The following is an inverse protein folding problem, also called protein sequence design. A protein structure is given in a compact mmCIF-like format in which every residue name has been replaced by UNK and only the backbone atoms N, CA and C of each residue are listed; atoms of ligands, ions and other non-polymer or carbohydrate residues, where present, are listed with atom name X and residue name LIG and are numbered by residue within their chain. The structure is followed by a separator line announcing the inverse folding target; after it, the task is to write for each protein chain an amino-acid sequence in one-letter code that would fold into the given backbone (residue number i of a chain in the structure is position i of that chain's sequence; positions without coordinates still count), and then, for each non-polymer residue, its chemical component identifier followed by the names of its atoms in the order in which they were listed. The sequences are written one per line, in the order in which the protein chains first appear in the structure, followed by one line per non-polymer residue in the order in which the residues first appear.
data_IF_967313248250
#
_entry.id   IF_967313248250
#
_cell.length_a   1.000
_cell.length_b   1.000
_cell.length_c   1.000
_cell.angle_alpha   90.00
_cell.angle_beta   90.00
_cell.angle_gamma   90.00
#
_symmetry.space_group_name_H-M   'P 1'
#
loop_
_entity.id
_entity.type
_entity.pdbx_description
1 polymer ?
#
# COMPACT_ATOMS: atom_id res chain seq x y z
N UNK A 1 -0.68 -6.17 8.71
CA UNK A 1 -0.53 -4.93 9.88
C UNK A 1 -0.18 -5.94 11.40
N UNK A 2 -1.03 -6.49 12.29
CA UNK A 2 -0.52 -7.57 13.06
C UNK A 2 -1.13 -8.96 12.78
N UNK A 3 -2.05 -9.62 11.71
CA UNK A 3 -2.32 -10.56 10.80
C UNK A 3 -1.39 -10.50 9.73
N UNK A 4 -0.47 -11.94 9.85
CA UNK A 4 0.14 -12.57 8.98
C UNK A 4 0.09 -12.02 7.50
N UNK A 5 -0.64 -10.94 7.42
CA UNK A 5 -1.06 -10.20 5.85
C UNK A 5 -0.43 -9.21 5.84
N UNK A 6 -0.48 -8.01 4.72
CA UNK A 6 -0.56 -6.97 4.26
C UNK A 6 -1.13 -6.96 2.77
N UNK A 7 -1.25 -5.73 2.37
CA UNK A 7 -1.51 -5.23 1.38
C UNK A 7 -1.02 -6.01 0.26
N UNK A 8 -2.39 -6.30 -1.31
CA UNK A 8 -2.01 -7.16 -1.96
C UNK A 8 -1.84 -6.05 -3.36
N UNK A 9 -1.28 -5.55 -4.64
CA UNK A 9 -2.29 -4.85 -6.18
C UNK A 9 -3.13 -5.82 -6.01
N UNK A 10 -3.32 -6.93 -5.75
CA UNK A 10 -4.56 -7.81 -6.22
C UNK A 10 -6.21 -7.13 -5.46
N UNK A 11 -5.53 -7.34 -4.26
CA UNK A 11 -6.58 -6.96 -3.54
C UNK A 11 -7.56 -5.50 -3.23
N UNK A 12 -6.25 -4.58 -3.42
CA UNK A 12 -6.64 -3.02 -3.58
C UNK A 12 -7.32 -2.67 -5.09
N UNK A 13 -6.87 -3.79 -6.35
CA UNK A 13 -7.78 -3.44 -7.34
C UNK A 13 -9.31 -4.03 -7.23
N UNK A 14 -9.16 -5.02 -6.35
CA UNK A 14 -10.50 -5.48 -6.28
C UNK A 14 -11.75 -5.11 -5.42
N UNK A 15 -11.14 -4.53 -4.52
CA UNK A 15 -11.68 -2.92 -3.56
C UNK A 15 -11.94 -1.69 -4.41
N UNK A 16 -11.08 -1.46 -5.22
CA UNK A 16 -11.42 -0.30 -6.16
C UNK A 16 -12.97 -0.17 -6.97
N UNK A 17 -12.05 -1.38 -7.55
CA UNK A 17 -13.45 -2.12 -8.82
C UNK A 17 -14.41 -2.50 -8.10
N UNK A 18 -14.74 -2.71 -7.11
CA UNK A 18 -15.95 -2.76 -6.05
C UNK A 18 -16.37 -1.48 -5.65
N UNK A 19 -15.88 -0.63 -5.09
CA UNK A 19 -16.58 0.42 -4.33
C UNK A 19 -16.21 1.61 -5.88
N UNK A 20 -15.66 1.43 -6.92
CA UNK A 20 -15.72 2.47 -8.23
C UNK A 20 -15.21 3.99 -7.42
N UNK A 21 -15.89 5.08 -7.66
CA UNK A 21 -15.98 6.30 -7.62
C UNK A 21 -16.18 7.12 -6.16
N UNK A 22 -17.24 6.20 -5.82
CA UNK A 22 -18.22 6.81 -4.79
C UNK A 22 -17.03 6.51 -3.35
N UNK A 23 -16.11 5.84 -3.17
CA UNK A 23 -15.40 5.76 -2.36
C UNK A 23 -13.89 5.34 -2.32
N UNK A 24 -12.72 5.78 -1.54
CA UNK A 24 -11.38 5.84 -1.33
C UNK A 24 -11.10 4.94 -0.86
N UNK A 25 -9.80 3.90 -1.45
CA UNK A 25 -8.97 2.96 -1.01
C UNK A 25 -7.58 3.07 -0.33
N UNK A 26 -7.54 2.39 0.78
CA UNK A 26 -6.29 2.53 1.59
C UNK A 26 -5.39 1.51 1.75
N UNK A 27 -4.25 1.58 1.16
CA UNK A 27 -3.52 0.40 1.35
C UNK A 27 -2.70 0.37 2.28
N UNK A 28 -2.35 -0.28 3.40
CA UNK A 28 -2.28 -0.96 4.65
C UNK A 28 -1.01 -2.12 4.86
N UNK A 29 -0.19 -1.79 5.32
CA UNK A 29 0.57 -3.15 5.95
C UNK A 29 1.45 -3.74 4.64
N UNK A 30 2.60 -3.51 4.53
CA UNK A 30 4.03 -4.61 3.37
C UNK A 30 4.30 -3.28 2.75
N UNK A 31 3.77 -2.14 2.73
CA UNK A 31 4.73 -1.42 1.89
C UNK A 31 5.57 -0.60 2.17
N UNK A 32 6.72 -0.86 2.12
CA UNK A 32 8.23 -0.82 2.72
C UNK A 32 9.21 -0.06 1.44
N UNK A 33 8.91 -0.27 0.23
CA UNK A 33 9.92 0.86 -0.71
C UNK A 33 9.20 1.60 -1.81
N UNK A 34 9.53 2.22 -2.61
CA UNK A 34 9.10 3.29 -3.48
C UNK A 34 8.50 2.29 -4.58
N UNK A 35 8.73 1.15 -4.76
CA UNK A 35 7.92 0.23 -6.24
C UNK A 35 6.66 -0.44 -5.24
N UNK A 36 6.72 -0.94 -3.94
CA UNK A 36 5.49 -1.14 -3.06
C UNK A 36 4.33 0.03 -3.37
N UNK A 37 5.03 1.08 -3.01
CA UNK A 37 3.74 2.39 -2.92
C UNK A 37 3.33 2.27 -4.26
N UNK A 38 4.16 2.94 -5.62
CA UNK A 38 3.69 2.65 -6.96
C UNK A 38 2.52 1.56 -7.27
N UNK A 39 2.92 0.07 -6.92
CA UNK A 39 2.16 -1.00 -7.43
C UNK A 39 0.71 -0.52 -6.71
N UNK A 40 0.61 -0.29 -5.48
CA UNK A 40 -0.59 -0.04 -4.60
C UNK A 40 -1.21 1.39 -5.27
N UNK A 41 -0.57 2.40 -5.69
CA UNK A 41 -1.16 3.73 -6.59
C UNK A 41 -2.08 3.15 -7.71
N UNK A 42 -0.95 2.68 -8.40
CA UNK A 42 -1.70 1.81 -10.06
C UNK A 42 -2.67 0.84 -9.46
N UNK A 43 -2.73 -0.06 -8.91
CA UNK A 43 -3.64 -0.62 -8.25
C UNK A 43 -5.23 0.20 -8.04
N UNK A 44 -5.08 1.34 -7.48
CA UNK A 44 -5.73 2.68 -7.55
C UNK A 44 -6.45 2.76 -5.55
N UNK A 45 -5.29 2.64 -5.06
CA UNK A 45 -5.13 3.21 -3.69
C UNK A 45 -5.24 4.89 -3.55
N UNK A 46 -5.72 5.86 -2.77
CA UNK A 46 -5.51 7.19 -2.23
C UNK A 46 -4.86 7.15 -1.38
N UNK A 47 -4.60 6.25 -0.40
CA UNK A 47 -3.83 6.44 0.85
C UNK A 47 -2.80 5.79 0.87
N UNK A 48 -1.92 5.82 1.65
CA UNK A 48 -1.10 4.75 2.11
C UNK A 48 -0.91 4.85 3.60
N UNK A 49 -1.10 3.63 4.00
CA UNK A 49 -0.50 3.04 5.53
C UNK A 49 0.62 2.52 5.52
N UNK A 50 1.92 3.11 6.13
CA UNK A 50 3.79 3.03 5.91
C UNK A 50 3.99 3.80 7.08
N UNK A 51 4.84 2.99 7.80
CA UNK A 51 5.90 3.12 8.96
C UNK A 51 6.92 3.65 8.16
N UNK A 52 7.17 3.24 7.12
CA UNK A 52 8.64 3.34 6.43
C UNK A 52 8.32 5.03 5.48
N UNK A 53 7.20 5.52 5.88
CA UNK A 53 7.07 6.58 5.53
C UNK A 53 8.35 7.91 4.68
N UNK A 54 9.08 7.54 5.75
CA UNK A 54 10.38 8.52 4.97
C UNK A 54 11.11 7.87 4.14
N UNK A 55 11.61 6.65 4.33
CA UNK A 55 12.55 5.58 3.33
C UNK A 55 11.81 5.74 2.48
N UNK A 56 10.74 5.77 2.08
CA UNK A 56 10.14 5.29 0.68
C UNK A 56 10.41 6.78 0.00
N UNK A 57 9.95 7.79 0.66
CA UNK A 57 9.90 9.46 0.28
C UNK A 57 11.56 9.89 -0.21
N UNK A 58 12.68 9.24 0.53
CA UNK A 58 13.69 9.24 -0.84
C UNK A 58 14.46 7.76 -1.11
N UNK A 59 13.29 7.12 -1.95
CA UNK A 59 13.86 5.83 -2.58
C UNK A 59 14.69 5.14 -1.88
N UNK A 60 14.55 5.08 -0.75
CA UNK A 60 15.36 3.69 0.25
C UNK A 60 13.81 2.52 0.49
N UNK A 61 14.45 1.62 0.91
CA UNK A 61 14.01 0.32 0.93
C UNK A 61 14.14 0.50 3.01
N UNK A 62 12.78 0.09 3.55
CA UNK A 62 13.20 0.00 5.08
C UNK A 62 12.87 -1.71 5.52
N UNK A 63 14.47 -2.02 5.71
CA UNK A 63 14.21 -3.33 6.21
C UNK A 63 13.56 -3.21 7.57
N UNK A 64 12.67 -3.70 7.69
CA UNK A 64 12.01 -4.07 9.20
C UNK A 64 11.54 -5.47 10.08
N UNK A 65 11.69 -5.97 10.60
CA UNK A 65 10.93 -7.29 10.96
C UNK A 65 9.81 -6.99 12.08
N UNK A 66 8.96 -6.37 11.02
CA UNK A 66 7.71 -7.08 11.47
C UNK A 66 6.44 -7.79 11.63
#
# INVERSE_FOLDING_TARGET
GFAGGGATAEDVKLMKDTVGADVEVKASGGVRNLEDFNKMVEAGATRIGASAGVQIMQGLEADSDY
#
